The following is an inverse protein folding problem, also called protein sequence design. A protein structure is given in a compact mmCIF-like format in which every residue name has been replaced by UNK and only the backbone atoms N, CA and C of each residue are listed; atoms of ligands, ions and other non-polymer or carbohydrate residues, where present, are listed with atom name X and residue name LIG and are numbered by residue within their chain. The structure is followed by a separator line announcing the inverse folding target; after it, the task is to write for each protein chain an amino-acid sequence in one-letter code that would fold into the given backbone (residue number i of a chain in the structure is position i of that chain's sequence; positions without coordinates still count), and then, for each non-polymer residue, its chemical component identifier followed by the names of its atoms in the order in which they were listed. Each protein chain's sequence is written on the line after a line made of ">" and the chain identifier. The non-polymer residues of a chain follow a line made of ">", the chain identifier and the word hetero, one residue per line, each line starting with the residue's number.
data_IF_175141429518
#
_entry.id   IF_175141429518
#
_cell.length_a   1.000
_cell.length_b   1.000
_cell.length_c   1.000
_cell.angle_alpha   90.00
_cell.angle_beta   90.00
_cell.angle_gamma   90.00
#
_symmetry.space_group_name_H-M   'P 1'
#
loop_
_entity.id
_entity.type
_entity.pdbx_description
1 polymer ?
#
# COMPACT_ATOMS: atom_id res chain seq x y z
N UNK A 1 -15.12 -0.26 -13.50
CA UNK A 1 -15.51 0.17 -12.04
C UNK A 1 -15.48 1.25 -11.40
N UNK A 2 -16.82 2.04 -10.75
CA UNK A 2 -16.89 2.78 -9.88
C UNK A 2 -16.53 2.52 -8.66
N UNK A 3 -15.61 3.37 -7.67
CA UNK A 3 -15.20 3.32 -6.67
C UNK A 3 -15.75 5.11 -5.44
N UNK A 4 -15.81 4.40 -4.52
CA UNK A 4 -16.68 5.11 -3.68
C UNK A 4 -15.42 5.95 -3.16
N UNK A 5 -15.03 7.57 -3.32
CA UNK A 5 -13.80 7.60 -2.92
C UNK A 5 -13.49 8.37 -1.13
N UNK A 6 -14.72 8.36 -1.09
CA UNK A 6 -14.85 8.87 0.73
C UNK A 6 -14.88 7.97 1.49
N UNK A 7 -14.01 7.99 2.61
CA UNK A 7 -13.69 7.00 3.42
C UNK A 7 -14.83 6.75 4.26
N UNK A 8 -15.81 7.82 4.60
CA UNK A 8 -16.75 7.61 5.83
C UNK A 8 -18.31 7.11 4.97
N UNK A 9 -18.33 7.03 4.09
CA UNK A 9 -19.15 6.74 3.06
C UNK A 9 -18.80 4.74 2.46
N UNK A 10 -17.42 4.57 2.44
CA UNK A 10 -16.85 3.33 2.65
C UNK A 10 -17.28 2.80 3.64
N UNK A 11 -16.84 2.99 4.57
CA UNK A 11 -17.08 2.20 5.79
C UNK A 11 -18.81 2.63 6.51
N UNK A 12 -19.74 3.08 6.27
CA UNK A 12 -20.63 3.20 6.14
C UNK A 12 -21.62 1.88 5.19
N UNK A 13 -21.57 1.72 4.26
CA UNK A 13 -21.65 0.75 3.44
C UNK A 13 -21.11 -0.32 3.43
N UNK A 14 -19.95 -0.31 4.09
CA UNK A 14 -19.43 -1.78 4.12
C UNK A 14 -19.42 -2.47 5.77
N UNK A 15 -19.71 -1.42 6.54
CA UNK A 15 -19.97 -2.06 7.84
C UNK A 15 -21.42 -1.47 8.38
N UNK A 16 -21.99 -0.60 8.71
CA UNK A 16 -23.07 0.23 9.25
C UNK A 16 -24.09 -0.37 8.17
N UNK A 17 -23.90 -0.26 6.46
CA UNK A 17 -25.48 -0.38 6.15
C UNK A 17 -26.07 -1.86 5.67
N UNK A 18 -25.42 -2.72 5.97
CA UNK A 18 -25.56 -4.28 5.98
C UNK A 18 -25.82 -4.41 7.21
N UNK A 19 -25.57 -3.82 8.16
CA UNK A 19 -25.90 -3.99 9.65
C UNK A 19 -27.00 -3.66 10.45
N UNK A 20 -27.32 -3.01 9.67
CA UNK A 20 -28.66 -1.68 9.94
C UNK A 20 -29.54 -2.56 10.96
N UNK A 21 -30.71 -3.62 10.44
CA UNK A 21 -31.13 -4.44 11.22
C UNK A 21 -30.86 -4.64 12.22
N UNK A 22 -29.93 -4.98 12.79
CA UNK A 22 -29.14 -5.00 14.13
C UNK A 22 -28.55 -4.19 14.67
N UNK A 23 -28.59 -2.63 14.55
CA UNK A 23 -28.42 -1.02 15.40
C UNK A 23 -30.01 -1.17 15.25
N UNK A 24 -30.81 -1.23 14.47
CA UNK A 24 -32.02 -0.60 14.86
C UNK A 24 -32.80 -1.12 15.69
N UNK A 25 -32.63 -2.95 15.86
CA UNK A 25 -33.20 -3.49 16.86
C UNK A 25 -32.19 -3.40 18.46
N UNK A 26 -31.80 -2.69 18.47
CA UNK A 26 -30.42 -2.37 20.00
C UNK A 26 -29.66 -3.84 19.79
N UNK A 27 -29.32 -4.36 18.78
CA UNK A 27 -28.21 -5.45 19.22
C UNK A 27 -26.47 -5.03 18.25
N UNK A 28 -26.01 -3.48 19.07
CA UNK A 28 -24.98 -2.74 18.26
C UNK A 28 -23.51 -4.18 18.79
N UNK A 29 -23.72 -4.56 20.06
CA UNK A 29 -22.72 -5.39 20.20
C UNK A 29 -22.02 -6.37 18.69
N UNK A 30 -23.52 -6.93 18.33
CA UNK A 30 -22.99 -8.05 17.56
C UNK A 30 -22.33 -7.04 16.52
N UNK A 31 -22.79 -5.90 15.83
CA UNK A 31 -21.74 -4.88 14.83
C UNK A 31 -20.27 -4.77 15.32
N UNK A 32 -20.74 -4.32 16.27
CA UNK A 32 -18.91 -4.11 17.18
C UNK A 32 -18.08 -5.62 17.34
N UNK A 33 -18.37 -6.66 17.04
CA UNK A 33 -17.78 -7.77 17.04
C UNK A 33 -17.21 -7.67 15.55
N UNK A 34 -18.16 -7.57 14.92
CA UNK A 34 -18.01 -8.14 13.88
C UNK A 34 -16.83 -6.76 13.23
N UNK A 35 -17.00 -5.20 13.61
CA UNK A 35 -16.32 -4.37 13.16
C UNK A 35 -14.84 -4.86 13.56
N UNK A 36 -14.34 -4.81 14.88
CA UNK A 36 -13.00 -5.50 15.62
C UNK A 36 -12.81 -6.55 14.52
N UNK A 37 -13.03 -7.40 14.55
CA UNK A 37 -12.73 -8.33 13.46
C UNK A 37 -12.46 -8.13 12.29
N UNK A 38 -12.69 -7.07 11.54
CA UNK A 38 -12.46 -7.35 9.77
C UNK A 38 -12.17 -5.56 9.60
N UNK A 39 -12.50 -4.20 10.37
CA UNK A 39 -12.28 -3.17 10.37
C UNK A 39 -10.68 -2.96 9.74
N UNK A 40 -9.65 -3.25 10.48
CA UNK A 40 -8.26 -3.39 10.35
C UNK A 40 -7.87 -3.62 8.88
N UNK A 41 -8.38 -4.63 8.64
CA UNK A 41 -7.50 -5.31 7.44
C UNK A 41 -8.13 -5.11 6.20
N UNK A 42 -10.03 -4.67 6.44
CA UNK A 42 -10.82 -4.37 5.23
C UNK A 42 -11.30 -2.88 4.67
N UNK A 43 -10.77 -1.75 5.91
CA UNK A 43 -10.88 -0.98 5.94
C UNK A 43 -9.76 0.16 5.99
N UNK A 44 -9.13 0.41 7.53
CA UNK A 44 -7.76 0.80 7.62
C UNK A 44 -6.67 0.43 6.93
N UNK A 45 -6.23 -0.59 6.47
CA UNK A 45 -5.13 -0.86 5.49
C UNK A 45 -5.27 -0.22 4.03
N UNK A 46 -6.59 -0.07 3.46
CA UNK A 46 -6.94 0.59 2.38
C UNK A 46 -6.28 1.84 2.25
N UNK A 47 -7.08 2.59 3.40
CA UNK A 47 -6.81 3.71 3.52
C UNK A 47 -5.47 4.50 3.64
N UNK A 48 -4.81 3.65 4.84
CA UNK A 48 -3.03 3.50 4.60
C UNK A 48 -2.33 3.80 3.46
N UNK A 49 -2.87 2.43 2.55
CA UNK A 49 -1.90 2.43 1.52
C UNK A 49 -2.43 3.82 0.09
N UNK A 50 -3.87 4.21 0.58
CA UNK A 50 -3.91 5.83 -0.37
C UNK A 50 -3.11 6.79 0.35
N UNK A 51 -2.92 6.72 1.74
CA UNK A 51 -2.27 7.51 2.45
C UNK A 51 -0.77 7.42 2.15
N UNK A 52 -0.19 6.33 1.82
CA UNK A 52 1.27 6.46 1.02
C UNK A 52 1.24 5.98 0.27
N UNK A 53 0.28 6.44 -0.94
CA UNK A 53 0.25 6.57 -2.36
C UNK A 53 0.43 8.07 -2.78
N UNK A 54 -0.35 8.78 -1.75
CA UNK A 54 -0.33 10.27 -1.76
C UNK A 54 1.08 11.12 -1.16
N UNK A 55 2.08 10.22 -0.10
CA UNK A 55 3.02 10.54 0.39
C UNK A 55 3.92 10.40 -1.16
N UNK A 56 3.98 9.75 -2.05
CA UNK A 56 4.84 9.02 -2.86
C UNK A 56 5.32 11.07 -4.08
N UNK A 57 4.28 11.67 -3.61
CA UNK A 57 4.46 13.53 -4.14
C UNK A 57 5.00 14.28 -3.36
N UNK A 58 5.26 13.74 -1.63
CA UNK A 58 5.70 14.57 -1.14
C UNK A 58 6.70 14.23 -0.75
N UNK A 59 7.68 13.22 -1.21
CA UNK A 59 8.37 12.66 -1.66
C UNK A 59 9.41 13.21 -2.81
N UNK A 60 9.26 13.75 -3.10
CA UNK A 60 9.49 14.33 -4.64
C UNK A 60 11.24 14.60 -4.39
N UNK A 61 11.89 15.11 -3.38
CA UNK A 61 12.69 15.55 -2.70
C UNK A 61 14.01 14.17 -2.51
N UNK A 62 13.48 13.12 -2.53
CA UNK A 62 14.09 12.21 -1.50
C UNK A 62 14.50 11.57 -3.39
N UNK A 63 13.76 11.57 -4.52
CA UNK A 63 13.90 11.02 -5.68
C UNK A 63 14.48 11.82 -6.55
N UNK A 64 15.84 11.58 -7.27
CA UNK A 64 16.42 12.23 -8.02
C UNK A 64 15.98 12.52 -9.86
N UNK A 65 14.65 11.91 -9.74
CA UNK A 65 13.22 12.71 -10.90
C UNK A 65 11.91 12.25 -10.21
N UNK A 66 11.16 12.94 -11.01
CA UNK A 66 9.66 13.19 -10.95
C UNK A 66 8.73 12.22 -11.75
N UNK A 67 8.01 11.99 -10.52
CA UNK A 67 6.97 10.36 -11.33
C UNK A 67 5.72 11.49 -11.55
N UNK A 68 5.39 11.06 -13.44
CA UNK A 68 4.15 11.58 -14.05
C UNK A 68 2.56 10.56 -13.74
N UNK A 69 3.11 9.33 -12.81
CA UNK A 69 1.79 9.00 -12.40
C UNK A 69 1.80 7.82 -11.27
N UNK A 70 1.02 7.97 -10.27
CA UNK A 70 0.94 7.40 -8.74
C UNK A 70 0.04 5.65 -9.07
N UNK A 71 -0.09 5.26 -8.69
CA UNK A 71 -1.11 4.27 -8.57
C UNK A 71 -0.76 3.03 -7.80
N UNK A 72 -1.78 1.84 -8.19
CA UNK A 72 -1.75 0.35 -8.03
C UNK A 72 -1.29 -0.11 -9.06
N UNK A 73 -0.62 -1.65 -8.65
CA UNK A 73 -0.44 -2.78 -10.00
C UNK A 73 -1.19 -3.62 -9.71
N UNK A 74 -1.78 -4.18 -10.38
CA UNK A 74 -2.60 -6.06 -10.12
C UNK A 74 -2.21 -6.54 -11.19
N UNK A 75 -2.51 -8.08 -11.51
CA UNK A 75 -2.27 -8.76 -12.53
C UNK A 75 -3.58 -9.99 -12.67
N UNK A 76 -3.97 -10.15 -13.58
CA UNK A 76 -4.72 -11.94 -13.58
C UNK A 76 -4.69 -12.84 -12.88
N UNK A 77 -3.51 -13.46 -12.14
CA UNK A 77 -3.21 -13.75 -11.05
C UNK A 77 -3.18 -13.62 -9.40
N UNK A 78 -3.60 -12.42 -9.26
CA UNK A 78 -3.99 -11.60 -8.25
C UNK A 78 -2.56 -10.84 -7.75
N UNK A 79 -1.48 -11.29 -8.00
CA UNK A 79 -0.21 -10.53 -7.66
C UNK A 79 -0.72 -8.89 -7.74
N UNK A 80 -0.26 -8.13 -6.52
CA UNK A 80 -0.96 -6.68 -6.18
C UNK A 80 0.22 -6.23 -5.95
N UNK A 81 0.65 -4.77 -6.06
CA UNK A 81 1.39 -4.10 -6.09
C UNK A 81 1.27 -2.70 -5.04
N UNK A 82 0.76 -2.35 -3.92
CA UNK A 82 0.34 -1.21 -3.44
C UNK A 82 0.43 0.35 -3.85
N UNK A 83 1.73 -0.19 -4.39
CA UNK A 83 2.12 1.34 -4.61
C UNK A 83 2.88 1.71 -6.02
N UNK A 84 2.19 1.95 -7.02
CA UNK A 84 3.30 1.90 -8.13
C UNK A 84 3.66 2.95 -8.80
N UNK A 85 4.53 3.80 -9.14
CA UNK A 85 4.66 5.07 -10.07
C UNK A 85 5.79 4.82 -11.17
N UNK A 86 5.61 5.92 -12.23
CA UNK A 86 6.36 5.67 -13.16
C UNK A 86 7.07 7.24 -13.35
N UNK A 87 8.14 7.29 -14.08
CA UNK A 87 8.54 8.51 -14.81
C UNK A 87 8.61 7.54 -16.69
N UNK A 88 7.84 8.40 -17.33
CA UNK A 88 7.97 7.95 -18.56
C UNK A 88 8.96 8.61 -19.53
N UNK A 89 9.67 9.79 -19.04
CA UNK A 89 10.59 10.24 -19.73
C UNK A 89 12.75 9.26 -19.11
N UNK A 90 12.42 9.15 -18.48
CA UNK A 90 13.86 8.84 -17.28
C UNK A 90 13.84 7.36 -17.26
N UNK A 91 12.85 6.52 -17.28
CA UNK A 91 12.29 5.09 -17.52
C UNK A 91 12.59 4.49 -16.38
N UNK A 92 12.03 5.45 -14.90
CA UNK A 92 12.13 5.03 -13.50
C UNK A 92 10.82 4.63 -13.15
N UNK A 93 10.95 2.85 -12.64
CA UNK A 93 9.34 2.42 -11.96
C UNK A 93 9.81 2.58 -10.67
N UNK A 94 8.86 2.83 -9.66
CA UNK A 94 9.08 2.83 -8.44
C UNK A 94 7.92 1.74 -7.71
N UNK A 95 8.14 0.66 -6.87
CA UNK A 95 6.98 -0.10 -6.66
C UNK A 95 7.41 0.14 -5.13
N UNK A 96 6.37 0.11 -4.57
CA UNK A 96 6.11 -0.50 -2.55
C UNK A 96 4.98 -0.91 -2.75
N UNK A 97 5.24 -1.59 -1.16
CA UNK A 97 4.32 -1.78 -0.12
C UNK A 97 4.07 -1.45 1.41
N UNK A 98 2.68 -1.41 1.48
CA UNK A 98 2.27 -1.02 2.62
C UNK A 98 1.73 -1.73 3.56
N UNK A 99 2.39 -1.83 5.04
CA UNK A 99 2.05 -2.85 6.05
C UNK A 99 1.10 -2.27 7.24
N UNK A 100 0.30 -2.14 7.49
CA UNK A 100 -0.27 -1.73 8.65
C UNK A 100 -0.71 -2.87 9.28
N UNK A 101 -0.30 -3.71 9.90
CA UNK A 101 -0.08 -4.67 10.74
C UNK A 101 0.76 -4.68 12.12
N UNK A 102 0.88 -5.72 13.18
CA UNK A 102 2.16 -5.29 14.06
C UNK A 102 3.16 -6.10 14.44
N UNK A 103 4.02 -5.12 14.46
CA UNK A 103 5.65 -5.60 14.51
C UNK A 103 6.16 -4.73 13.22
N UNK A 104 7.59 -5.14 13.35
CA UNK A 104 8.11 -4.34 12.20
C UNK A 104 8.32 -5.70 10.78
N UNK A 105 8.54 -4.44 10.01
CA UNK A 105 8.58 -5.40 8.40
C UNK A 105 10.35 -5.66 7.91
N UNK A 106 10.12 -6.91 7.62
CA UNK A 106 11.16 -7.93 7.10
C UNK A 106 11.98 -7.43 5.98
N UNK A 107 13.17 -8.77 5.26
CA UNK A 107 13.57 -8.80 4.50
C UNK A 107 12.50 -9.46 3.35
N UNK A 108 11.80 -10.39 4.16
CA UNK A 108 11.11 -11.53 2.85
C UNK A 108 9.69 -10.74 2.11
N UNK A 109 9.43 -9.59 2.92
CA UNK A 109 7.98 -8.18 1.99
C UNK A 109 9.36 -7.52 0.97
N UNK A 110 10.26 -7.39 1.40
CA UNK A 110 10.93 -6.44 -0.08
C UNK A 110 11.73 -7.69 -0.95
N UNK A 111 11.48 -8.61 -0.57
CA UNK A 111 11.81 -10.20 -1.52
C UNK A 111 10.70 -10.23 -2.33
N UNK A 112 9.48 -10.74 -1.66
CA UNK A 112 8.02 -10.38 -2.48
C UNK A 112 7.56 -9.20 -3.24
N UNK A 113 7.86 -8.16 -2.95
CA UNK A 113 7.93 -6.90 -3.95
C UNK A 113 9.00 -6.91 -5.08
N UNK A 114 10.14 -7.39 -4.81
CA UNK A 114 11.58 -7.27 -5.98
C UNK A 114 10.75 -8.50 -7.05
N UNK A 115 10.50 -9.81 -6.57
CA UNK A 115 9.23 -10.60 -7.15
C UNK A 115 8.34 -10.33 -7.86
N UNK A 116 7.64 -9.45 -7.39
CA UNK A 116 6.36 -9.14 -8.48
C UNK A 116 7.12 -8.37 -8.93
N UNK A 117 7.62 -7.27 -8.72
CA UNK A 117 8.08 -5.57 -9.43
C UNK A 117 8.75 -6.49 -11.14
N UNK A 118 9.27 -8.11 -10.92
CA UNK A 118 9.88 -8.65 -12.11
C UNK A 118 8.25 -8.91 -13.22
N UNK A 119 7.40 -8.88 -12.36
CA UNK A 119 5.92 -9.22 -13.66
C UNK A 119 5.55 -7.83 -13.85
N UNK A 120 5.93 -7.09 -14.01
CA UNK A 120 5.37 -5.64 -14.57
C UNK A 120 6.15 -5.07 -15.73
N UNK A 121 4.82 -5.26 -16.54
CA UNK A 121 5.59 -5.35 -17.98
C UNK A 121 6.01 -3.88 -18.44
N UNK A 122 5.79 -2.73 -17.65
CA UNK A 122 5.93 -1.47 -18.25
C UNK A 122 7.54 -1.30 -18.57
N UNK A 123 8.24 -0.65 -19.29
CA UNK A 123 9.25 -0.53 -19.83
C UNK A 123 10.29 -1.46 -19.57
N UNK A 124 9.89 -2.61 -19.86
CA UNK A 124 11.02 -3.99 -18.93
C UNK A 124 12.49 -4.24 -19.41
N UNK A 125 12.50 -3.80 -20.61
CA UNK A 125 13.77 -3.58 -20.78
C UNK A 125 14.60 -2.27 -20.94
N UNK A 126 14.50 -1.76 -20.58
CA UNK A 126 14.86 -0.34 -20.05
C UNK A 126 14.35 0.55 -18.90
N UNK A 127 13.95 0.43 -18.20
CA UNK A 127 14.21 1.03 -16.61
C UNK A 127 14.57 0.50 -15.82
N UNK A 128 14.70 1.41 -14.81
CA UNK A 128 15.42 1.42 -13.58
C UNK A 128 14.12 1.03 -12.24
N UNK A 129 14.49 0.42 -11.46
CA UNK A 129 13.43 -0.22 -10.41
C UNK A 129 13.75 0.78 -8.80
N UNK A 130 12.88 1.41 -8.25
CA UNK A 130 13.17 1.28 -7.27
C UNK A 130 11.82 1.35 -6.39
N UNK A 131 12.12 0.91 -4.96
CA UNK A 131 11.59 -0.06 -3.83
C UNK A 131 11.15 1.28 -2.57
N UNK A 132 9.87 1.22 -2.24
CA UNK A 132 9.32 1.58 -0.83
C UNK A 132 8.62 1.23 -0.62
N UNK A 133 8.93 0.84 1.20
CA UNK A 133 8.45 -0.01 2.17
C UNK A 133 7.63 1.26 2.90
N UNK A 134 6.42 1.41 3.26
CA UNK A 134 5.28 2.13 4.62
C UNK A 134 5.68 0.69 5.31
N UNK A 135 5.50 1.28 6.65
CA UNK A 135 5.12 0.51 7.97
C UNK A 135 4.84 1.47 8.90
N UNK A 136 3.78 1.31 10.03
CA UNK A 136 3.35 1.90 11.15
C UNK A 136 4.19 1.21 11.82
N UNK A 137 4.85 0.06 11.70
CA UNK A 137 5.69 -0.50 13.56
C UNK A 137 7.08 -0.44 12.94
N UNK A 138 7.75 0.34 12.25
CA UNK A 138 9.17 0.32 11.73
C UNK A 138 9.20 -1.27 10.67
N UNK A 139 11.02 -1.25 10.93
CA UNK A 139 11.42 -2.09 10.23
C UNK A 139 12.62 -2.78 10.85
N UNK A 140 12.99 -4.16 10.19
CA UNK A 140 13.98 -5.14 11.17
C UNK A 140 15.32 -4.51 11.03
N UNK A 141 16.18 -4.41 11.74
CA UNK A 141 17.55 -4.00 11.62
C UNK A 141 18.17 -4.06 10.65
N UNK A 142 18.05 -6.03 10.00
CA UNK A 142 18.63 -6.46 8.63
C UNK A 142 18.15 -5.75 7.66
N UNK A 143 16.45 -5.29 7.58
CA UNK A 143 16.19 -4.83 6.24
C UNK A 143 16.82 -2.89 6.40
N UNK A 144 17.06 -2.38 7.63
CA UNK A 144 17.66 -0.92 7.70
C UNK A 144 19.27 -1.14 7.02
N UNK A 145 19.76 -2.23 7.59
CA UNK A 145 20.93 -2.20 7.00
C UNK A 145 21.24 -2.52 5.71
N UNK A 146 20.35 -3.40 5.13
CA UNK A 146 20.17 -3.39 3.49
C UNK A 146 19.58 -2.23 2.95
N UNK A 147 19.19 -1.29 2.90
CA UNK A 147 18.24 -0.36 2.73
C UNK A 147 19.48 0.87 2.82
N UNK A 148 20.16 1.27 3.97
CA UNK A 148 21.76 1.52 4.35
C UNK A 148 22.59 1.16 2.95
N UNK A 149 22.76 0.04 2.36
CA UNK A 149 23.77 -0.15 1.15
C UNK A 149 23.04 -0.14 -0.05
N UNK A 150 21.65 -0.30 0.13
CA UNK A 150 21.42 -0.01 -1.39
C UNK A 150 20.50 1.22 -1.47
N UNK A 151 21.40 2.21 -2.79
CA UNK A 151 20.28 3.76 -3.08
C UNK A 151 19.15 3.56 -3.86
N UNK A 152 17.83 2.24 -3.98
CA UNK A 152 17.16 2.43 -4.83
C UNK A 152 16.26 1.51 -3.61
N UNK A 153 16.37 1.58 -2.34
CA UNK A 153 15.49 1.30 -1.37
C UNK A 153 15.07 2.71 -0.73
N UNK A 154 14.12 2.54 -0.12
CA UNK A 154 13.33 4.03 0.60
C UNK A 154 12.79 3.40 1.52
N UNK A 155 12.70 3.35 2.81
CA UNK A 155 12.10 3.08 4.41
C UNK A 155 11.14 4.22 4.85
N UNK A 156 9.86 4.53 5.05
CA UNK A 156 9.31 4.93 5.45
C UNK A 156 8.07 4.41 6.48
N UNK A 157 8.22 5.42 7.97
CA UNK A 157 7.42 4.96 9.41
C UNK A 157 6.14 5.89 9.35
#
# INVERSE_FOLDING_TARGET
>A
FYKIRDNFLQFWFRFIYPNRSYIESGNQSIVMSKLKKNFIDNHVSFVYEEICRQEIWNLADVWPYTFDKVGRWWDSRNNEIDVMATDAEGGNLLVGECKFWEGPVGINVLKSLEEKAEMVEWNKNNRHIWYVLFSINGFTSELEELANQRDDIVLRC
#
